data_IF_505268932753
#
_entry.id   IF_505268932753
#
_cell.length_a   1.000
_cell.length_b   1.000
_cell.length_c   1.000
_cell.angle_alpha   90.00
_cell.angle_beta   90.00
_cell.angle_gamma   90.00
#
_symmetry.space_group_name_H-M   'P 1'
#
loop_
_entity.id
_entity.type
_entity.pdbx_description
1 polymer ?
#
# COMPACT_ATOMS: atom_id res chain seq x y z
N UNK A 1 27.18 -69.19 11.84
CA UNK A 1 26.24 -68.70 12.56
C UNK A 1 25.78 -67.62 11.94
N UNK A 2 24.02 -67.63 10.93
CA UNK A 2 23.99 -66.93 10.48
C UNK A 2 23.04 -65.11 11.25
N UNK A 3 23.23 -64.33 10.73
CA UNK A 3 22.33 -63.43 10.45
C UNK A 3 22.41 -62.14 9.23
N UNK A 4 22.07 -62.41 8.54
CA UNK A 4 21.27 -61.62 7.10
C UNK A 4 20.52 -60.62 7.82
N UNK A 5 20.59 -59.22 7.85
CA UNK A 5 19.36 -57.81 7.65
C UNK A 5 19.91 -57.04 6.27
N UNK A 6 18.90 -57.20 5.59
CA UNK A 6 18.85 -56.16 4.06
C UNK A 6 17.85 -55.45 4.95
N UNK A 7 18.62 -53.93 4.68
CA UNK A 7 17.76 -53.19 5.12
C UNK A 7 17.27 -52.24 3.67
N UNK A 8 15.89 -52.47 3.93
CA UNK A 8 15.34 -51.31 2.59
C UNK A 8 15.65 -50.12 2.53
N UNK A 9 15.95 -49.34 2.12
CA UNK A 9 15.50 -48.04 1.71
C UNK A 9 14.58 -47.62 1.54
N UNK A 10 13.32 -47.09 1.90
CA UNK A 10 12.17 -46.95 1.06
C UNK A 10 12.32 -45.57 1.09
N UNK A 11 12.53 -45.22 -0.60
CA UNK A 11 11.88 -44.09 -1.07
C UNK A 11 10.65 -43.45 -1.26
N UNK A 12 10.51 -42.55 0.00
CA UNK A 12 9.17 -42.24 -0.33
C UNK A 12 8.84 -41.15 -1.37
N UNK A 13 8.72 -41.27 -2.53
CA UNK A 13 8.04 -39.71 -3.47
C UNK A 13 7.08 -39.52 -2.94
N UNK A 14 7.58 -38.41 -3.24
CA UNK A 14 6.70 -37.00 -2.65
C UNK A 14 6.07 -36.49 -3.91
N UNK A 15 4.34 -36.90 -4.01
CA UNK A 15 3.67 -36.52 -5.07
C UNK A 15 3.71 -35.06 -5.07
N UNK A 16 3.67 -34.20 -5.78
CA UNK A 16 3.52 -32.83 -5.81
C UNK A 16 2.18 -33.17 -6.65
N UNK A 17 0.93 -32.73 -5.98
CA UNK A 17 -0.25 -32.02 -6.35
C UNK A 17 -0.83 -30.95 -7.13
N UNK A 18 -0.85 -30.68 -8.54
CA UNK A 18 -0.44 -29.53 -8.94
C UNK A 18 -2.37 -29.13 -8.55
N UNK A 19 -2.19 -28.20 -7.96
CA UNK A 19 -3.92 -27.32 -7.44
C UNK A 19 -4.36 -27.02 -8.55
N UNK A 20 -5.30 -27.72 -9.43
CA UNK A 20 -5.79 -27.19 -10.43
C UNK A 20 -7.21 -25.90 -10.02
N UNK A 21 -6.85 -25.22 -10.06
CA UNK A 21 -7.97 -23.75 -10.04
C UNK A 21 -9.25 -23.95 -11.18
N UNK A 22 -10.04 -25.06 -11.07
CA UNK A 22 -11.12 -24.58 -11.71
C UNK A 22 -11.77 -23.22 -11.55
N UNK A 23 -12.01 -22.63 -12.45
CA UNK A 23 -12.83 -20.88 -12.77
C UNK A 23 -14.36 -21.65 -13.13
N UNK A 24 -15.01 -22.09 -11.89
CA UNK A 24 -16.44 -21.50 -12.07
C UNK A 24 -16.88 -20.65 -12.15
N UNK A 25 -17.08 -20.46 -13.96
CA UNK A 25 -17.81 -19.64 -14.35
C UNK A 25 -19.37 -19.35 -13.92
N UNK A 26 -19.72 -18.96 -12.82
CA UNK A 26 -21.66 -19.03 -12.53
C UNK A 26 -21.62 -17.14 -12.73
N UNK A 27 -22.77 -17.43 -13.89
CA UNK A 27 -23.31 -16.16 -14.13
C UNK A 27 -24.80 -16.00 -13.16
N UNK A 28 -24.82 -14.65 -13.32
CA UNK A 28 -25.79 -13.53 -12.10
C UNK A 28 -25.62 -13.39 -10.61
N UNK A 29 -25.80 -11.84 -10.86
CA UNK A 29 -25.67 -11.63 -9.67
C UNK A 29 -24.92 -9.94 -9.83
N UNK A 30 -25.51 -8.94 -10.46
CA UNK A 30 -25.17 -7.56 -10.63
C UNK A 30 -24.95 -7.21 -8.73
N UNK A 31 -24.06 -7.50 -8.38
CA UNK A 31 -23.30 -6.93 -7.01
C UNK A 31 -21.87 -6.37 -7.09
N UNK A 32 -21.90 -5.53 -7.73
CA UNK A 32 -20.13 -4.76 -7.45
C UNK A 32 -19.76 -5.54 -6.57
N UNK A 33 -19.10 -6.50 -6.31
CA UNK A 33 -18.38 -6.47 -5.38
C UNK A 33 -16.57 -5.94 -5.66
N UNK A 34 -16.22 -5.05 -4.67
CA UNK A 34 -14.93 -4.34 -5.01
C UNK A 34 -14.01 -5.18 -4.92
N UNK A 35 -13.27 -4.47 -5.97
CA UNK A 35 -11.99 -5.48 -6.61
C UNK A 35 -10.96 -4.65 -6.02
N UNK A 36 -10.31 -5.44 -5.03
CA UNK A 36 -8.56 -5.34 -4.83
C UNK A 36 -7.78 -4.97 -5.72
N UNK A 37 -6.82 -4.62 -6.18
CA UNK A 37 -5.70 -4.40 -7.25
C UNK A 37 -4.29 -4.53 -6.75
N UNK A 38 -3.39 -5.50 -7.02
CA UNK A 38 -2.38 -5.58 -6.43
C UNK A 38 -0.95 -5.01 -7.42
N UNK A 39 -0.54 -4.05 -7.47
CA UNK A 39 0.80 -3.53 -8.45
C UNK A 39 1.80 -4.02 -7.77
N UNK A 40 2.19 -5.44 -8.74
CA UNK A 40 3.23 -6.50 -8.46
C UNK A 40 4.54 -5.51 -9.54
N UNK A 41 4.54 -4.67 -10.44
CA UNK A 41 5.75 -3.84 -11.11
C UNK A 41 4.93 -2.70 -11.53
N UNK A 42 6.15 -1.78 -11.10
CA UNK A 42 6.03 -0.62 -12.19
C UNK A 42 5.41 -0.52 -13.08
N UNK A 43 5.53 -0.91 -13.97
CA UNK A 43 5.09 -1.23 -15.32
C UNK A 43 4.15 -1.77 -15.65
N UNK A 44 2.94 -2.06 -14.76
CA UNK A 44 1.74 -2.21 -14.92
C UNK A 44 0.75 -0.84 -14.88
N UNK A 45 0.45 -0.70 -16.20
CA UNK A 45 -0.51 0.90 -16.77
C UNK A 45 -1.74 0.76 -15.93
N UNK A 46 -1.82 -0.16 -15.34
CA UNK A 46 -3.44 -0.40 -14.69
C UNK A 46 -3.94 0.83 -13.72
N UNK A 47 -2.80 1.02 -12.41
CA UNK A 47 -3.23 1.62 -11.62
C UNK A 47 -3.17 3.59 -12.48
N UNK A 48 -1.96 3.93 -13.26
CA UNK A 48 -1.90 5.11 -13.76
C UNK A 48 -3.05 5.62 -14.28
N UNK A 49 -3.86 4.30 -15.67
CA UNK A 49 -4.39 4.37 -16.46
C UNK A 49 -6.12 4.48 -15.50
N UNK A 50 -6.18 4.58 -14.04
CA UNK A 50 -7.61 4.23 -13.32
C UNK A 50 -6.94 5.80 -12.29
N UNK A 51 -5.94 6.22 -12.62
CA UNK A 51 -5.94 7.63 -11.95
C UNK A 51 -6.20 8.54 -12.91
N UNK A 52 -5.82 8.32 -14.19
CA UNK A 52 -6.43 9.12 -15.36
C UNK A 52 -7.40 9.34 -15.65
N UNK A 53 -8.03 8.26 -15.11
CA UNK A 53 -9.21 8.22 -15.68
C UNK A 53 -10.59 8.24 -14.47
N UNK A 54 -10.22 8.99 -13.38
CA UNK A 54 -10.94 9.62 -12.34
C UNK A 54 -11.46 11.18 -12.94
N UNK A 55 -10.82 12.11 -14.12
CA UNK A 55 -11.10 13.18 -14.74
C UNK A 55 -10.78 13.14 -15.85
N UNK A 56 -11.30 13.89 -16.91
CA UNK A 56 -10.97 14.37 -17.53
C UNK A 56 -9.72 15.38 -18.01
N UNK A 57 -9.86 16.30 -17.09
CA UNK A 57 -9.10 17.17 -16.27
C UNK A 57 -7.64 16.98 -15.82
N UNK A 58 -7.90 15.57 -15.38
CA UNK A 58 -6.45 15.02 -14.95
C UNK A 58 -5.15 14.72 -15.79
N UNK A 59 -4.28 15.25 -15.33
CA UNK A 59 -2.86 15.08 -16.34
C UNK A 59 -2.52 13.81 -16.47
N UNK A 60 -2.30 13.38 -17.54
CA UNK A 60 -1.65 11.95 -17.63
C UNK A 60 -0.34 11.80 -16.96
N UNK A 61 0.76 12.64 -16.88
CA UNK A 61 1.90 12.83 -16.27
C UNK A 61 1.85 12.68 -14.59
N UNK A 62 0.88 13.46 -14.06
CA UNK A 62 0.48 13.45 -12.57
C UNK A 62 -0.23 12.18 -12.53
N UNK A 63 -0.99 11.27 -12.61
CA UNK A 63 -1.22 9.88 -12.92
C UNK A 63 0.03 9.30 -13.33
N UNK A 64 0.82 9.24 -13.79
CA UNK A 64 2.12 8.39 -14.00
C UNK A 64 2.66 8.39 -12.58
N UNK A 65 2.85 10.00 -12.71
CA UNK A 65 4.07 10.12 -11.35
C UNK A 65 3.82 9.71 -10.37
N UNK A 66 2.24 9.44 -9.85
CA UNK A 66 1.60 9.43 -8.94
C UNK A 66 1.65 7.97 -8.41
N UNK A 67 1.29 7.03 -9.62
CA UNK A 67 1.38 5.64 -9.42
C UNK A 67 2.97 4.97 -9.67
N UNK A 68 3.64 5.52 -10.43
CA UNK A 68 5.37 5.60 -9.78
C UNK A 68 6.08 5.70 -8.56
N UNK A 69 5.63 6.80 -8.00
CA UNK A 69 5.97 7.04 -6.80
C UNK A 69 5.42 6.25 -6.00
N UNK A 70 3.93 5.97 -5.48
CA UNK A 70 3.45 4.98 -4.56
C UNK A 70 3.97 3.37 -4.66
N UNK A 71 4.65 2.95 -5.67
CA UNK A 71 4.90 1.96 -6.22
C UNK A 71 6.49 2.09 -5.50
N UNK A 72 7.04 2.98 -6.24
CA UNK A 72 8.61 2.89 -5.35
C UNK A 72 8.58 2.73 -3.87
N UNK A 73 7.87 3.96 -3.24
CA UNK A 73 7.74 4.20 -1.84
C UNK A 73 7.96 2.58 -1.54
N UNK A 74 7.13 1.89 -2.09
CA UNK A 74 6.58 0.77 -0.96
C UNK A 74 7.61 -0.14 -1.04
N UNK A 75 8.25 -0.42 -2.28
CA UNK A 75 9.88 -1.21 -2.54
C UNK A 75 10.97 -0.70 -1.72
N UNK A 76 10.88 0.72 -1.79
CA UNK A 76 12.30 1.52 -1.03
C UNK A 76 12.15 0.96 0.66
N UNK A 77 10.64 1.47 1.16
CA UNK A 77 10.64 1.39 3.13
C UNK A 77 10.60 -0.24 2.81
N UNK A 78 10.09 -0.78 2.27
CA UNK A 78 10.06 -2.72 2.57
C UNK A 78 11.58 -3.00 2.98
N UNK A 79 12.95 -2.55 1.80
CA UNK A 79 13.95 -2.70 2.03
C UNK A 79 14.43 -1.77 3.39
N UNK A 80 14.67 -1.06 3.57
CA UNK A 80 15.09 -0.11 4.46
C UNK A 80 14.11 -0.40 5.81
N UNK A 81 12.90 -0.81 6.25
CA UNK A 81 12.45 -1.09 7.75
C UNK A 81 12.87 -2.85 7.36
N UNK A 82 13.18 -3.11 6.90
CA UNK A 82 13.38 -4.70 6.62
C UNK A 82 12.00 -5.47 7.20
N UNK A 83 11.23 -5.04 6.32
CA UNK A 83 9.59 -5.66 7.07
C UNK A 83 9.36 -6.82 6.44
N UNK A 84 9.07 -7.16 7.65
CA UNK A 84 8.37 -9.27 7.47
C UNK A 84 7.26 -8.98 6.88
N UNK A 85 7.38 -10.47 6.23
CA UNK A 85 6.47 -10.31 4.88
C UNK A 85 4.98 -10.29 5.36
N UNK A 86 4.54 -10.96 6.93
CA UNK A 86 3.57 -10.64 7.94
C UNK A 86 2.84 -9.11 7.77
N UNK A 87 2.15 -8.57 7.99
CA UNK A 87 2.00 -7.02 8.53
C UNK A 87 1.96 -7.16 10.60
N UNK A 88 1.18 -8.33 10.71
CA UNK A 88 1.03 -8.43 12.13
C UNK A 88 2.35 -8.77 12.98
N UNK A 89 3.36 -9.12 12.07
CA UNK A 89 4.30 -9.80 12.25
C UNK A 89 5.55 -8.59 13.26
N UNK A 90 5.21 -7.79 11.74
CA UNK A 90 5.91 -6.35 11.64
C UNK A 90 5.21 -5.30 12.61
N UNK A 91 4.00 -5.41 12.79
CA UNK A 91 3.60 -4.14 14.35
C UNK A 91 4.32 -4.96 15.33
N UNK A 92 3.88 -6.08 15.85
CA UNK A 92 5.32 -6.17 16.70
C UNK A 92 6.62 -6.43 16.93
N UNK A 93 7.55 -6.71 15.82
CA UNK A 93 8.59 -5.82 15.80
C UNK A 93 8.80 -4.46 15.85
N UNK A 94 7.93 -3.86 15.44
CA UNK A 94 7.92 -2.70 15.59
C UNK A 94 7.70 -2.03 16.70
N UNK A 95 6.54 -2.55 17.47
CA UNK A 95 6.22 -1.75 18.51
C UNK A 95 7.04 -2.50 19.88
N UNK A 96 7.95 -3.89 19.56
CA UNK A 96 9.06 -4.09 20.50
C UNK A 96 10.33 -3.68 20.54
N UNK A 97 10.61 -2.31 19.35
CA UNK A 97 11.52 -1.63 19.09
C UNK A 97 12.69 -2.33 18.22
N UNK A 98 12.43 -3.27 17.57
CA UNK A 98 12.85 -4.27 17.07
C UNK A 98 13.01 -4.12 15.39
N UNK A 99 12.09 -3.26 14.93
CA UNK A 99 12.51 -2.31 13.95
C UNK A 99 11.62 -1.24 13.74
N UNK A 100 12.53 -0.07 13.38
CA UNK A 100 12.25 1.10 12.67
C UNK A 100 10.93 1.97 12.43
N UNK A 101 9.99 0.83 11.55
CA UNK A 101 8.52 1.54 10.73
C UNK A 101 8.01 -0.04 10.18
N UNK A 102 7.05 0.84 9.72
CA UNK A 102 6.08 -0.52 9.02
C UNK A 102 4.64 -0.62 9.79
N UNK A 103 4.15 0.47 10.35
CA UNK A 103 2.70 0.65 10.86
C UNK A 103 2.22 1.15 10.07
N UNK A 104 0.52 1.49 9.67
CA UNK A 104 0.40 1.07 8.77
C UNK A 104 -0.08 3.05 8.64
N UNK A 105 -0.25 4.02 9.85
CA UNK A 105 0.20 5.28 9.93
C UNK A 105 1.43 5.52 9.05
N UNK A 106 2.61 5.23 9.17
CA UNK A 106 4.04 5.27 8.91
C UNK A 106 3.99 4.71 7.44
N UNK A 107 3.86 4.09 6.98
CA UNK A 107 3.36 4.09 5.65
C UNK A 107 2.92 5.20 4.53
N UNK A 108 1.36 5.26 5.27
CA UNK A 108 0.18 6.29 4.42
C UNK A 108 1.27 7.81 4.61
N UNK A 109 2.14 8.09 5.81
CA UNK A 109 2.40 9.46 5.89
C UNK A 109 4.00 9.55 5.29
N UNK A 110 5.07 8.23 4.93
CA UNK A 110 5.89 8.71 3.87
C UNK A 110 5.46 8.08 2.45
N UNK A 111 4.64 7.67 2.24
CA UNK A 111 3.61 8.23 0.91
C UNK A 111 3.25 9.36 0.78
N UNK A 112 2.36 9.61 1.75
CA UNK A 112 1.88 11.26 1.79
C UNK A 112 3.13 12.39 1.35
N UNK A 113 4.51 12.03 2.02
CA UNK A 113 5.65 12.97 1.95
C UNK A 113 6.06 13.13 0.81
N UNK A 114 6.30 12.07 -0.25
CA UNK A 114 6.53 11.74 -1.34
C UNK A 114 5.64 12.09 -2.26
N UNK A 115 4.51 11.61 -2.11
CA UNK A 115 3.26 12.53 -3.13
C UNK A 115 3.33 13.63 -3.15
N UNK A 116 3.37 14.38 -2.13
CA UNK A 116 3.06 15.94 -1.82
C UNK A 116 4.22 17.03 -2.29
N UNK A 117 5.34 16.10 -2.31
CA UNK A 117 6.70 16.72 -3.09
C UNK A 117 6.30 17.02 -4.59
N UNK A 118 5.81 15.93 -5.26
CA UNK A 118 5.34 16.06 -6.99
C UNK A 118 4.35 17.17 -7.12
N UNK A 119 3.70 18.08 -6.13
CA UNK A 119 3.24 19.65 -6.14
C UNK A 119 2.05 19.23 -7.35
N UNK A 120 1.13 18.10 -7.23
CA UNK A 120 -0.21 17.90 -7.97
C UNK A 120 -0.99 19.23 -8.75
N UNK A 121 -1.17 19.80 -9.41
CA UNK A 121 -2.18 20.43 -9.75
C UNK A 121 -3.33 20.22 -10.31
N UNK A 122 -3.75 19.14 -10.65
CA UNK A 122 -4.89 18.40 -11.00
C UNK A 122 -5.57 16.78 -10.21
N UNK A 123 -4.65 16.82 -9.51
CA UNK A 123 -4.91 15.65 -8.24
C UNK A 123 -4.88 16.38 -6.95
N UNK A 124 -5.42 15.53 -6.30
CA UNK A 124 -5.66 16.07 -4.29
C UNK A 124 -5.60 14.56 -3.86
N UNK A 125 -5.21 15.02 -2.99
CA UNK A 125 -4.71 13.74 -1.77
C UNK A 125 -5.09 14.09 -0.41
N UNK A 126 -5.86 12.97 -0.45
CA UNK A 126 -6.65 13.09 1.61
C UNK A 126 -5.98 11.85 2.36
N UNK A 127 -5.83 11.79 3.77
CA UNK A 127 -5.34 10.93 4.37
C UNK A 127 -7.23 10.21 4.67
N UNK A 128 -6.93 8.92 4.89
CA UNK A 128 -8.19 8.01 4.86
C UNK A 128 -8.01 7.05 6.13
N UNK A 129 -8.79 7.04 7.08
CA UNK A 129 -9.04 6.19 8.16
C UNK A 129 -9.92 5.04 8.15
N UNK A 130 -9.80 4.37 8.71
CA UNK A 130 -11.01 3.46 8.92
C UNK A 130 -10.98 2.32 10.52
N UNK A 131 -11.78 2.15 11.61
CA UNK A 131 -11.39 1.78 12.65
C UNK A 131 -10.69 2.76 13.59
N UNK A 132 -11.22 4.24 13.64
CA UNK A 132 -10.01 5.14 14.45
C UNK A 132 -10.12 4.68 15.96
N UNK A 133 -9.00 4.61 16.50
CA UNK A 133 -8.90 4.66 17.79
C UNK A 133 -9.43 3.44 18.25
N UNK A 134 -9.21 2.59 17.87
CA UNK A 134 -9.41 0.75 17.63
C UNK A 134 -7.94 0.25 17.35
N UNK A 135 -8.04 -1.00 18.02
CA UNK A 135 -7.08 -2.32 17.61
C UNK A 135 -6.99 -2.60 16.10
N UNK A 136 -8.27 -2.17 15.43
CA UNK A 136 -8.57 -2.48 13.90
C UNK A 136 -8.02 -1.14 13.27
N UNK A 137 -7.34 -0.09 13.47
CA UNK A 137 -7.53 0.92 12.93
C UNK A 137 -6.20 0.95 11.44
N UNK A 138 -6.22 1.14 10.82
CA UNK A 138 -5.75 1.31 9.17
C UNK A 138 -6.00 2.83 8.93
N UNK A 139 -5.23 3.22 8.04
CA UNK A 139 -4.77 4.46 7.18
C UNK A 139 -3.86 4.36 5.92
N UNK A 140 -4.49 4.90 5.21
CA UNK A 140 -4.32 5.16 3.66
C UNK A 140 -3.99 6.54 3.29
N UNK A 141 -3.60 6.60 2.31
CA UNK A 141 -3.78 7.85 0.88
C UNK A 141 -4.67 7.62 0.04
N UNK A 142 -5.59 8.17 -0.13
CA UNK A 142 -6.24 8.82 -1.40
C UNK A 142 -6.10 9.52 -1.97
N UNK A 143 -6.23 9.18 -3.53
CA UNK A 143 -6.16 10.15 -4.43
C UNK A 143 -7.12 10.26 -5.35
N UNK A 144 -8.11 12.00 -5.24
CA UNK A 144 -8.73 12.53 -6.52
C UNK A 144 -8.61 13.06 -7.69
N UNK A 145 -9.24 12.91 -8.42
CA UNK A 145 -9.29 14.54 -8.88
C UNK A 145 -9.39 15.96 -8.52
N UNK A 146 -8.82 16.73 -8.82
CA UNK A 146 -9.02 17.88 -7.95
C UNK A 146 -10.57 18.75 -8.00
N UNK A 147 -11.15 18.56 -6.41
CA UNK A 147 -12.97 19.05 -6.54
C UNK A 147 -13.75 18.00 -6.36
N UNK A 148 -12.69 16.54 -6.57
CA UNK A 148 -14.14 15.33 -6.70
C UNK A 148 -14.06 14.54 -5.54
N UNK A 149 -15.29 14.20 -5.08
CA UNK A 149 -15.58 13.93 -3.76
C UNK A 149 -14.60 12.68 -3.02
N UNK A 150 -14.11 12.83 -2.36
CA UNK A 150 -13.41 11.59 -1.45
C UNK A 150 -13.65 10.18 -1.50
N UNK A 151 -15.53 9.96 -2.00
CA UNK A 151 -15.52 8.30 -1.76
C UNK A 151 -15.59 7.82 -3.44
N UNK A 152 -15.22 8.96 -4.46
CA UNK A 152 -14.84 8.81 -5.92
C UNK A 152 -13.31 8.04 -5.92
N UNK A 153 -12.47 8.36 -5.08
CA UNK A 153 -11.01 8.49 -5.36
C UNK A 153 -10.94 6.92 -5.02
N UNK A 154 -9.02 7.15 -5.09
CA UNK A 154 -8.42 5.87 -5.33
C UNK A 154 -7.35 5.44 -3.85
N UNK A 155 -7.48 4.62 -3.20
CA UNK A 155 -6.66 4.15 -2.40
C UNK A 155 -5.60 4.03 -2.85
N UNK A 156 -4.39 4.28 -2.08
CA UNK A 156 -3.10 3.58 -2.06
C UNK A 156 -2.44 3.28 -0.87
N UNK A 157 -2.98 1.42 -1.03
CA UNK A 157 -2.26 0.57 0.22
C UNK A 157 -0.91 0.08 0.30
N UNK A 158 -0.36 0.61 1.53
CA UNK A 158 1.01 -0.12 1.19
C UNK A 158 1.48 -0.79 2.62
N UNK A 159 0.62 -1.22 3.37
CA UNK A 159 0.81 -1.87 4.57
C UNK A 159 -0.01 -3.38 4.55
N UNK A 160 -1.25 -3.54 3.48
CA UNK A 160 -2.01 -4.66 3.91
C UNK A 160 -0.79 -5.93 3.09
N UNK A 161 0.30 -5.46 2.31
CA UNK A 161 0.89 -6.55 1.60
C UNK A 161 2.35 -6.51 1.93
N UNK A 162 2.84 -5.71 3.06
CA UNK A 162 4.06 -5.58 3.46
C UNK A 162 5.19 -4.37 2.59
N UNK A 163 4.21 -3.25 1.91
CA UNK A 163 4.76 -2.49 0.90
C UNK A 163 4.79 -3.03 -0.71
N UNK A 164 4.04 -4.23 -0.75
CA UNK A 164 3.57 -4.49 -2.41
C UNK A 164 2.24 -3.55 -2.23
N UNK A 165 2.29 -2.38 -3.07
CA UNK A 165 0.74 -1.34 -3.48
C UNK A 165 -0.01 -2.36 -3.69
N UNK A 166 -1.14 -1.94 -3.11
CA UNK A 166 -2.61 -2.54 -2.61
C UNK A 166 -3.37 -1.42 -3.25
N UNK A 167 -4.10 -0.91 -4.60
CA UNK A 167 -5.12 0.04 -4.47
C UNK A 167 -6.83 -0.38 -5.44
N UNK A 168 -7.96 0.22 -4.80
CA UNK A 168 -8.93 0.36 -5.29
C UNK A 168 -9.80 1.75 -4.95
N UNK A 169 -11.24 1.76 -5.55
CA UNK A 169 -11.90 2.72 -4.98
C UNK A 169 -12.40 2.84 -3.44
N UNK A 170 -12.42 3.88 -3.21
CA UNK A 170 -12.61 4.13 -1.75
C UNK A 170 -13.98 3.49 -1.27
N UNK A 171 -15.01 3.61 -2.55
CA UNK A 171 -16.86 3.23 -1.90
C UNK A 171 -16.49 1.40 -2.28
N UNK A 172 -15.56 0.83 -2.89
CA UNK A 172 -15.27 -0.59 -3.25
C UNK A 172 -14.64 -1.65 -2.70
N UNK A 173 -13.73 -0.94 -1.50
CA UNK A 173 -12.84 -1.65 -0.75
C UNK A 173 -13.87 -2.79 -0.04
N UNK A 174 -13.19 -3.95 -0.57
CA UNK A 174 -13.85 -4.56 0.58
C UNK A 174 -14.12 -5.53 1.90
N UNK A 175 -12.80 -5.02 2.27
CA UNK A 175 -12.04 -4.94 3.44
C UNK A 175 -12.72 -3.82 4.43
N UNK A 176 -12.10 -2.61 3.93
CA UNK A 176 -12.13 -1.29 5.25
C UNK A 176 -13.51 -0.54 4.97
N UNK A 177 -14.27 -0.02 5.63
CA UNK A 177 -14.67 1.52 5.42
C UNK A 177 -14.10 2.74 5.49
N UNK A 178 -13.82 3.54 4.65
CA UNK A 178 -13.11 4.62 4.72
C UNK A 178 -13.81 5.97 5.31
N UNK A 179 -13.18 6.47 6.14
CA UNK A 179 -13.65 8.01 6.27
C UNK A 179 -12.18 9.03 6.08
N UNK A 180 -12.75 10.07 5.52
CA UNK A 180 -11.56 11.10 5.05
C UNK A 180 -10.68 12.05 6.35
N UNK A 181 -10.23 12.29 6.82
CA UNK A 181 -9.32 13.02 7.86
C UNK A 181 -8.70 13.84 7.33
N UNK A 182 -9.15 14.95 7.56
CA UNK A 182 -8.89 16.38 6.41
C UNK A 182 -7.57 16.83 8.15
N UNK A 183 -8.48 17.09 8.88
CA UNK A 183 -7.27 17.36 10.24
C UNK A 183 -5.99 16.74 10.45
N UNK A 184 -6.03 15.29 10.26
CA UNK A 184 -5.11 14.40 10.23
C UNK A 184 -3.83 14.92 8.92
N UNK A 185 -4.37 14.74 7.86
CA UNK A 185 -3.69 15.48 6.69
C UNK A 185 -3.07 16.40 7.02
N UNK A 186 -3.54 17.66 7.12
CA UNK A 186 -2.70 18.77 7.83
C UNK A 186 -1.89 18.91 8.84
N UNK A 187 -2.27 18.05 9.39
CA UNK A 187 -0.98 17.83 11.21
C UNK A 187 0.40 17.46 10.38
N UNK A 188 0.07 16.26 9.27
CA UNK A 188 0.99 15.37 8.84
C UNK A 188 1.68 16.34 8.12
N UNK A 189 1.33 17.29 7.00
CA UNK A 189 2.27 17.95 5.62
C UNK A 189 2.40 19.16 6.68
N UNK A 190 1.99 19.75 8.13
CA UNK A 190 2.94 20.82 8.64
C UNK A 190 3.96 19.81 9.40
N UNK A 191 4.13 18.72 9.80
CA UNK A 191 5.40 18.38 10.69
C UNK A 191 6.40 18.06 9.41
N UNK A 192 5.90 17.56 8.06
CA UNK A 192 6.94 17.37 6.98
C UNK A 192 7.42 18.91 6.62
N UNK A 193 7.21 19.58 6.53
CA UNK A 193 7.17 21.40 6.50
C UNK A 193 8.58 21.44 7.89
N UNK A 194 8.19 21.27 8.90
CA UNK A 194 8.49 21.32 9.68
C UNK A 194 10.34 20.83 9.45
N UNK A 195 10.02 19.44 9.32
CA UNK A 195 11.57 18.89 9.08
C UNK A 195 12.22 19.33 7.89
N UNK A 196 11.84 19.50 7.22
CA UNK A 196 12.19 20.27 5.60
C UNK A 196 12.96 21.43 5.97
N UNK A 197 11.92 22.38 6.60
CA UNK A 197 12.87 23.66 7.11
C UNK A 197 14.10 23.68 8.13
N UNK A 198 14.06 22.84 8.85
CA UNK A 198 15.39 22.54 10.14
C UNK A 198 16.16 21.75 8.88
N UNK A 199 16.28 20.86 8.11
CA UNK A 199 17.46 20.10 7.36
C UNK A 199 17.99 21.55 6.52
N UNK A 200 17.64 22.11 5.76
CA UNK A 200 17.82 23.33 5.11
C UNK A 200 18.70 24.33 6.06
N UNK A 201 18.12 24.63 6.96
CA UNK A 201 18.75 25.83 8.36
C UNK A 201 20.26 25.22 8.28
N UNK A 202 20.11 23.97 8.78
CA UNK A 202 21.35 23.16 9.25
C UNK A 202 22.18 22.82 8.29
N UNK A 203 22.18 22.60 7.25
CA UNK A 203 22.81 22.33 6.01
C UNK A 203 23.33 23.73 5.95
N UNK A 204 22.70 24.72 6.04
CA UNK A 204 23.21 26.39 6.17
C UNK A 204 23.88 26.31 6.75
N UNK A 205 23.98 26.01 7.97
CA UNK A 205 25.14 26.60 8.96
C UNK A 205 26.28 25.79 9.09
N UNK A 206 26.34 25.00 8.66
CA UNK A 206 27.54 24.37 8.11
C UNK A 206 28.67 24.54 7.05
N UNK A 207 28.33 25.32 6.10
CA UNK A 207 29.38 26.09 5.51
C UNK A 207 29.40 27.66 5.67
#
# INVERSE_FOLDING_TARGET
>A
MFFDRSLLLGVRTFAVVPLLVLALSSPLGSGRRGELFVAWSADDPSLRTRIAALSPTVSPDEALRVADTAYMTGRELHREWRVAWLPGIQNFLVNTGRRKGGLCFQWATELLVRLNALKLQTLELHWAESGPNTGAEHNVIVVTARGQAFGEGILLDLWRYSGTLVWTHVGTDPDYRWAENKSELARRLERTGDVASKQVRSATKSN
#
